data_IF_448519752834
#
_entry.id   IF_448519752834
#
_cell.length_a   1.000
_cell.length_b   1.000
_cell.length_c   1.000
_cell.angle_alpha   90.00
_cell.angle_beta   90.00
_cell.angle_gamma   90.00
#
_symmetry.space_group_name_H-M   'P 1'
#
loop_
_entity.id
_entity.type
_entity.pdbx_description
1 polymer ?
#
# COMPACT_ATOMS: atom_id res chain seq x y z
N UNK A 1 -11.75 -9.36 34.99
CA UNK A 1 -10.23 -9.24 34.44
C UNK A 1 -9.50 -9.07 35.08
N UNK A 2 -8.73 -9.38 36.06
CA UNK A 2 -7.32 -8.53 37.01
C UNK A 2 -5.93 -8.98 36.03
N UNK A 3 -6.19 -10.30 35.72
CA UNK A 3 -5.00 -10.75 34.63
C UNK A 3 -5.04 -10.57 33.03
N UNK A 4 -4.43 -10.29 32.44
CA UNK A 4 -4.57 -9.79 31.24
C UNK A 4 -3.92 -11.30 30.37
N UNK A 5 -5.17 -11.80 30.25
CA UNK A 5 -4.70 -13.26 29.74
C UNK A 5 -6.09 -13.73 29.36
N UNK A 6 -5.85 -14.29 27.95
CA UNK A 6 -7.04 -14.87 27.48
C UNK A 6 -6.28 -16.83 26.85
N UNK A 7 -7.53 -17.71 26.89
CA UNK A 7 -6.88 -18.81 26.45
C UNK A 7 -6.98 -19.08 24.57
N UNK A 8 -7.36 -17.71 24.25
CA UNK A 8 -6.88 -17.92 22.77
C UNK A 8 -5.04 -17.58 21.92
N UNK A 9 -4.42 -17.07 23.11
CA UNK A 9 -2.96 -17.09 23.37
C UNK A 9 -2.48 -15.76 22.59
N UNK A 10 -3.45 -14.99 21.86
CA UNK A 10 -3.40 -13.65 21.03
C UNK A 10 -3.19 -12.82 22.08
N UNK A 11 -3.52 -12.78 23.27
CA UNK A 11 -3.10 -11.43 24.39
C UNK A 11 -2.16 -11.65 24.83
N UNK A 12 -1.58 -12.64 25.54
CA UNK A 12 -0.17 -12.80 25.44
C UNK A 12 0.91 -12.66 24.28
N UNK A 13 0.75 -13.28 23.30
CA UNK A 13 1.70 -13.07 22.42
C UNK A 13 1.01 -11.24 21.63
N UNK A 14 0.44 -10.88 21.65
CA UNK A 14 0.77 -9.75 21.22
C UNK A 14 1.05 -8.27 22.18
N UNK A 15 0.71 -8.61 23.35
CA UNK A 15 0.62 -7.79 24.45
C UNK A 15 -0.13 -6.39 24.74
N UNK A 16 -1.77 -7.20 23.45
CA UNK A 16 -3.01 -6.55 23.61
C UNK A 16 -3.77 -7.10 23.39
N UNK A 17 -4.87 -6.41 23.69
CA UNK A 17 -6.80 -7.12 24.34
C UNK A 17 -7.37 -7.76 23.01
N UNK A 18 -7.36 -9.28 22.94
CA UNK A 18 -7.62 -10.19 22.07
C UNK A 18 -9.64 -9.68 21.66
N UNK A 19 -9.95 -10.36 20.62
CA UNK A 19 -11.44 -9.55 20.12
C UNK A 19 -11.99 -10.37 21.76
N UNK A 20 -11.81 -11.83 22.40
CA UNK A 20 -12.56 -11.77 23.65
C UNK A 20 -12.29 -10.88 24.52
N UNK A 21 -11.05 -10.50 24.64
CA UNK A 21 -10.86 -9.25 26.16
C UNK A 21 -11.25 -8.39 25.79
N UNK A 22 -11.75 -7.86 24.82
CA UNK A 22 -12.08 -6.63 24.22
C UNK A 22 -13.68 -6.72 24.99
N UNK A 23 -14.57 -8.03 23.94
CA UNK A 23 -15.89 -8.36 24.41
C UNK A 23 -16.32 -8.47 25.81
N UNK A 24 -15.07 -9.53 26.72
CA UNK A 24 -15.56 -8.88 28.44
C UNK A 24 -15.35 -8.18 29.26
N UNK A 25 -14.29 -6.98 28.65
CA UNK A 25 -14.03 -5.73 28.96
C UNK A 25 -15.63 -4.95 29.14
N UNK A 26 -16.29 -4.45 27.46
CA UNK A 26 -17.06 -4.31 27.25
C UNK A 26 -18.31 -5.18 27.98
N UNK A 27 -18.37 -6.31 28.29
CA UNK A 27 -19.54 -6.97 29.20
C UNK A 27 -19.69 -6.73 30.41
N UNK A 28 -18.19 -5.70 31.44
CA UNK A 28 -18.26 -5.54 32.53
C UNK A 28 -17.79 -4.28 32.54
N UNK A 29 -18.01 -3.16 31.04
CA UNK A 29 -18.09 -1.70 31.67
C UNK A 29 -16.44 -1.65 31.94
N UNK A 30 -15.25 -2.41 31.98
CA UNK A 30 -13.50 -1.93 32.24
C UNK A 30 -13.33 -1.14 30.90
N UNK A 31 -12.72 -0.36 31.10
CA UNK A 31 -11.84 0.20 29.85
C UNK A 31 -10.39 -0.66 29.88
N UNK A 32 -10.65 -1.28 28.49
CA UNK A 32 -9.91 -1.90 27.57
C UNK A 32 -8.67 -1.41 27.89
N UNK A 33 -8.27 0.15 27.35
CA UNK A 33 -6.85 0.30 27.89
C UNK A 33 -5.61 0.23 28.85
N UNK A 34 -6.32 0.14 29.59
CA UNK A 34 -5.31 -0.47 30.99
C UNK A 34 -4.57 -1.81 30.72
N UNK A 35 -4.99 -2.59 29.38
CA UNK A 35 -4.38 -3.82 29.18
C UNK A 35 -3.60 -3.72 27.87
N UNK A 36 -3.55 -2.70 27.64
CA UNK A 36 -2.50 -2.39 26.20
C UNK A 36 -1.20 -2.25 27.06
N UNK A 37 -0.02 -2.80 26.44
CA UNK A 37 1.17 -2.78 26.74
C UNK A 37 1.83 -0.98 26.15
N UNK A 38 2.83 -0.36 26.88
CA UNK A 38 2.83 0.57 26.82
C UNK A 38 4.06 0.67 25.55
N UNK A 39 4.58 -0.30 25.08
CA UNK A 39 5.38 0.11 23.70
C UNK A 39 4.19 0.34 22.50
N UNK A 40 2.81 0.22 22.86
CA UNK A 40 1.93 0.54 21.84
C UNK A 40 1.79 2.17 22.08
N UNK A 41 2.44 3.06 23.33
CA UNK A 41 2.21 4.55 22.88
C UNK A 41 2.93 5.31 22.15
N UNK A 42 2.15 6.57 22.04
CA UNK A 42 3.38 7.61 20.99
C UNK A 42 4.82 7.76 21.38
N UNK A 43 4.89 7.62 22.96
CA UNK A 43 5.98 8.33 23.39
C UNK A 43 6.78 6.95 23.38
N UNK A 44 6.98 5.98 23.38
CA UNK A 44 7.02 4.42 23.02
C UNK A 44 7.66 4.83 21.55
N UNK A 45 6.86 5.56 20.53
CA UNK A 45 7.19 5.25 19.15
C UNK A 45 8.51 6.42 19.10
N UNK A 46 7.83 7.80 19.35
CA UNK A 46 9.14 8.67 19.75
C UNK A 46 10.46 8.38 20.53
N UNK A 47 10.08 7.50 21.61
CA UNK A 47 11.49 7.26 21.73
C UNK A 47 12.29 5.95 21.00
N UNK A 48 11.73 5.28 20.25
CA UNK A 48 12.60 4.36 19.14
C UNK A 48 13.22 5.33 18.26
N UNK A 49 12.46 6.27 18.22
CA UNK A 49 13.02 7.54 16.68
C UNK A 49 13.68 8.98 17.56
N UNK A 50 14.05 8.32 18.47
CA UNK A 50 14.59 9.42 20.07
C UNK A 50 16.29 9.43 19.39
N UNK A 51 17.02 8.84 18.59
CA UNK A 51 18.53 8.51 17.97
C UNK A 51 18.36 9.84 17.10
N UNK A 52 19.21 10.06 17.50
CA UNK A 52 19.81 11.19 15.73
C UNK A 52 20.48 10.12 14.76
N UNK A 53 20.00 9.88 13.25
CA UNK A 53 20.75 9.17 12.85
C UNK A 53 22.14 10.71 12.40
N UNK A 54 23.66 10.06 12.81
CA UNK A 54 24.40 10.96 11.95
C UNK A 54 24.48 10.95 10.51
N UNK A 55 24.14 12.18 10.12
CA UNK A 55 24.67 12.45 8.36
C UNK A 55 26.40 11.47 8.27
N UNK A 56 26.52 10.86 7.73
CA UNK A 56 28.14 10.84 7.48
C UNK A 56 28.14 11.35 5.76
N UNK A 57 28.71 12.28 6.32
CA UNK A 57 28.76 13.60 4.57
C UNK A 57 29.94 13.25 3.90
N UNK A 58 30.87 12.64 4.75
CA UNK A 58 31.84 12.28 3.69
C UNK A 58 32.27 10.98 3.23
N UNK A 59 32.38 10.38 2.21
CA UNK A 59 32.62 8.60 1.87
C UNK A 59 34.20 8.37 2.49
N UNK A 60 35.16 8.72 2.44
CA UNK A 60 36.00 8.93 3.20
C UNK A 60 36.00 8.53 5.21
N UNK A 61 34.61 9.06 5.61
CA UNK A 61 34.21 8.72 7.00
C UNK A 61 33.65 7.43 7.22
N UNK A 62 33.31 6.78 6.15
CA UNK A 62 32.64 5.48 5.79
C UNK A 62 33.55 4.03 6.87
N UNK A 63 33.04 3.23 7.51
CA UNK A 63 33.90 2.37 8.38
C UNK A 63 34.15 1.29 6.88
N UNK A 64 35.83 0.49 7.15
CA UNK A 64 35.76 -0.37 6.38
C UNK A 64 34.72 -1.11 6.13
N UNK A 65 34.80 -1.63 4.71
CA UNK A 65 33.01 -2.75 4.31
C UNK A 65 34.28 -4.17 5.06
N UNK A 66 33.70 -4.67 5.40
CA UNK A 66 34.23 -6.32 5.65
C UNK A 66 33.28 -7.60 4.85
N UNK A 67 31.98 -6.94 4.74
CA UNK A 67 31.26 -7.67 4.22
C UNK A 67 31.05 -8.56 2.58
N UNK A 68 30.77 -9.92 1.88
CA UNK A 68 30.55 -10.19 0.83
C UNK A 68 30.46 -9.07 -0.34
N UNK A 69 31.13 -9.11 -1.20
CA UNK A 69 30.58 -8.34 -2.09
C UNK A 69 29.26 -8.78 -3.17
N UNK A 70 28.29 -8.59 -2.85
CA UNK A 70 26.59 -8.72 -3.40
C UNK A 70 27.13 -8.59 -4.58
N UNK A 71 27.50 -9.63 -5.75
CA UNK A 71 27.75 -9.35 -7.19
C UNK A 71 26.21 -9.96 -8.01
N UNK A 72 24.87 -9.19 -8.21
CA UNK A 72 24.24 -10.02 -8.69
C UNK A 72 24.47 -11.20 -9.65
N UNK A 73 23.58 -12.26 -9.46
CA UNK A 73 23.57 -13.23 -10.64
C UNK A 73 23.26 -12.79 -12.05
N UNK A 74 24.31 -12.95 -12.74
CA UNK A 74 24.36 -12.26 -14.36
C UNK A 74 23.53 -13.10 -15.56
N UNK A 75 22.74 -14.27 -14.74
CA UNK A 75 21.57 -15.17 -15.51
C UNK A 75 20.37 -14.41 -14.98
N UNK A 76 20.56 -13.81 -13.44
CA UNK A 76 19.22 -13.07 -13.11
C UNK A 76 18.51 -11.76 -13.20
N UNK A 77 20.03 -11.50 -14.19
CA UNK A 77 20.00 -9.85 -14.48
C UNK A 77 17.98 -9.93 -15.21
N UNK A 78 17.52 -8.91 -15.19
CA UNK A 78 16.55 -8.79 -16.49
C UNK A 78 17.58 -8.23 -17.31
N UNK A 79 17.07 -8.77 -18.55
CA UNK A 79 17.39 -8.54 -20.08
C UNK A 79 16.72 -6.70 -20.00
N UNK A 80 17.90 -5.91 -20.83
CA UNK A 80 17.41 -4.62 -20.92
C UNK A 80 16.64 -4.91 -22.42
N UNK A 81 15.67 -6.00 -22.28
CA UNK A 81 14.97 -5.70 -23.46
C UNK A 81 14.03 -4.74 -22.42
N UNK A 82 13.17 -3.82 -23.66
CA UNK A 82 12.18 -2.46 -23.12
C UNK A 82 11.32 -2.94 -22.02
N UNK A 83 10.64 -1.62 -21.63
CA UNK A 83 9.70 -1.50 -20.36
C UNK A 83 8.99 -2.91 -20.94
N UNK A 84 8.64 -3.91 -19.52
CA UNK A 84 7.26 -5.05 -20.07
C UNK A 84 6.28 -4.28 -20.11
N UNK A 85 5.55 -4.30 -21.17
CA UNK A 85 4.27 -3.93 -21.53
C UNK A 85 3.52 -4.61 -20.41
N UNK A 86 2.71 -3.60 -19.34
CA UNK A 86 2.28 -3.70 -18.17
C UNK A 86 0.80 -4.20 -18.82
N UNK A 87 0.48 -6.32 -19.03
CA UNK A 87 -0.36 -6.72 -19.56
C UNK A 87 -1.25 -6.40 -17.76
N UNK A 88 -1.69 -4.80 -17.85
CA UNK A 88 -2.44 -5.07 -16.51
C UNK A 88 -3.76 -5.70 -16.66
N UNK A 89 -4.07 -6.72 -15.74
CA UNK A 89 -5.35 -7.67 -15.83
C UNK A 89 -6.03 -6.83 -15.13
N UNK A 90 -7.26 -6.75 -16.17
CA UNK A 90 -8.49 -6.01 -16.03
C UNK A 90 -9.33 -6.55 -15.00
N UNK A 91 -10.25 -5.68 -14.09
CA UNK A 91 -10.58 -6.11 -12.71
C UNK A 91 -11.77 -5.70 -12.95
N UNK A 92 -13.01 -5.89 -12.48
CA UNK A 92 -14.30 -5.56 -11.92
C UNK A 92 -14.69 -3.68 -11.91
N UNK A 93 -13.93 -3.39 -11.60
CA UNK A 93 -13.34 -1.88 -11.40
C UNK A 93 -13.11 -0.83 -12.98
N UNK A 94 -12.73 -1.74 -14.25
CA UNK A 94 -11.94 -1.60 -14.82
C UNK A 94 -13.40 -1.60 -16.10
N UNK A 95 -14.48 -2.46 -15.90
CA UNK A 95 -15.80 -2.75 -16.21
C UNK A 95 -16.70 -1.22 -15.97
N UNK A 96 -16.25 -0.43 -16.75
CA UNK A 96 -16.66 0.46 -16.98
C UNK A 96 -18.34 0.51 -18.07
N UNK A 97 -19.29 -0.02 -17.59
CA UNK A 97 -20.26 0.22 -18.92
C UNK A 97 -19.91 1.35 -19.90
N UNK A 98 -19.94 0.56 -21.25
CA UNK A 98 -19.41 1.01 -22.25
C UNK A 98 -20.17 2.07 -22.31
N UNK A 99 -20.01 3.35 -21.82
CA UNK A 99 -21.22 4.48 -22.63
C UNK A 99 -21.09 4.76 -23.75
N UNK A 100 -22.55 4.78 -23.90
CA UNK A 100 -22.90 5.02 -25.81
C UNK A 100 -21.82 5.66 -26.21
N UNK A 101 -21.28 5.01 -27.49
CA UNK A 101 -19.70 6.44 -27.91
C UNK A 101 -20.86 7.38 -28.46
N UNK A 102 -20.76 8.71 -28.23
CA UNK A 102 -21.50 9.84 -28.94
C UNK A 102 -20.70 10.50 -29.95
N UNK A 103 -21.35 11.29 -31.16
CA UNK A 103 -20.38 12.01 -31.92
C UNK A 103 -19.92 12.74 -31.18
N UNK A 104 -18.23 13.11 -31.24
CA UNK A 104 -17.89 14.35 -30.84
C UNK A 104 -18.38 15.65 -31.16
N UNK A 105 -19.07 15.59 -32.93
CA UNK A 105 -19.18 16.71 -33.54
C UNK A 105 -20.82 16.98 -32.95
N UNK A 106 -21.86 16.12 -33.48
CA UNK A 106 -23.40 16.30 -33.62
C UNK A 106 -23.89 15.67 -32.18
N UNK A 107 -23.15 15.21 -30.81
CA UNK A 107 -23.32 14.16 -30.08
C UNK A 107 -24.45 13.11 -30.09
N UNK A 108 -24.58 13.09 -31.37
CA UNK A 108 -25.91 11.55 -31.55
C UNK A 108 -24.89 10.48 -31.62
N UNK A 109 -25.53 9.35 -31.08
CA UNK A 109 -25.32 7.92 -31.42
C UNK A 109 -25.22 7.04 -32.66
N UNK A 110 -24.68 6.08 -32.10
CA UNK A 110 -24.39 5.03 -33.50
C UNK A 110 -23.52 5.81 -34.09
N UNK A 111 -22.75 6.55 -34.31
CA UNK A 111 -21.27 7.10 -35.02
C UNK A 111 -20.47 7.55 -34.29
N UNK A 112 -19.23 7.55 -34.70
CA UNK A 112 -17.94 8.53 -34.37
C UNK A 112 -17.89 10.04 -35.34
N UNK A 113 -16.63 10.59 -34.83
CA UNK A 113 -16.52 12.08 -35.60
C UNK A 113 -16.64 11.90 -37.17
N UNK A 114 -15.48 10.69 -37.14
CA UNK A 114 -15.26 10.83 -38.88
C UNK A 114 -16.20 9.97 -39.85
N UNK A 115 -17.44 9.42 -38.65
CA UNK A 115 -18.86 8.94 -39.74
C UNK A 115 -19.90 9.99 -39.67
N UNK A 116 -19.70 11.21 -39.45
CA UNK A 116 -20.58 12.08 -39.08
C UNK A 116 -21.24 12.90 -39.96
N UNK A 117 -22.44 12.84 -40.34
CA UNK A 117 -23.37 13.77 -41.53
C UNK A 117 -22.82 15.10 -41.50
N UNK A 118 -23.01 15.71 -40.17
CA UNK A 118 -22.44 16.74 -39.83
C UNK A 118 -20.80 17.17 -40.21
N UNK A 119 -20.15 16.27 -40.88
CA UNK A 119 -18.45 16.63 -40.95
C UNK A 119 -18.50 17.81 -42.22
N UNK A 120 -17.57 18.73 -41.94
CA UNK A 120 -17.59 19.91 -43.00
C UNK A 120 -16.79 18.74 -43.89
N UNK A 121 -17.81 18.91 -45.27
CA UNK A 121 -17.18 18.28 -46.38
C UNK A 121 -15.63 19.29 -46.48
N UNK A 122 -14.90 18.32 -46.77
CA UNK A 122 -13.55 18.89 -47.37
C UNK A 122 -13.07 18.76 -48.43
N UNK A 123 -14.24 20.16 -49.08
CA UNK A 123 -14.16 20.56 -50.61
C UNK A 123 -12.68 20.47 -51.06
N UNK A 124 -12.34 19.84 -52.49
CA UNK A 124 -10.87 19.81 -52.78
C UNK A 124 -9.92 21.06 -52.57
#
# INVERSE_FOLDING_TARGET
MTESTCDCGLFQSLHYPCRHALVACAAVSIEWGHFVDPMYTMASVFKVYESEFLLILDEKMWPPWYGARLKPNSAMRKKASSKPVSARIQNEMDAIERAEKRCRLCRGEGHTRRGCPNSPHSDP
#
